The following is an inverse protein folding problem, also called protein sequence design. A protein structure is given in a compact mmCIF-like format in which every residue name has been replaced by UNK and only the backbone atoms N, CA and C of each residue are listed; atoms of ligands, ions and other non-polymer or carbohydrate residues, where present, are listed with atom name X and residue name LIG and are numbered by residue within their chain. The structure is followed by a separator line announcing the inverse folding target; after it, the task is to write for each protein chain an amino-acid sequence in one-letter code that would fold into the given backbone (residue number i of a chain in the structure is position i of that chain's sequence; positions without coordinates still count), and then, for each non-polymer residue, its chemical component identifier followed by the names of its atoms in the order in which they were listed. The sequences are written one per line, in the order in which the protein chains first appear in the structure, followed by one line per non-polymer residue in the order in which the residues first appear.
data_IF_272253215862
#
_entry.id   IF_272253215862
#
_cell.length_a   1.000
_cell.length_b   1.000
_cell.length_c   1.000
_cell.angle_alpha   90.00
_cell.angle_beta   90.00
_cell.angle_gamma   90.00
#
_symmetry.space_group_name_H-M   'P 1'
#
loop_
_entity.id
_entity.type
_entity.pdbx_description
1 polymer ?
#
# COMPACT_ATOMS: atom_id res chain seq x y z
N UNK A 1 3.26 3.43 -0.01
CA UNK A 1 2.19 4.58 -0.27
C UNK A 1 1.00 3.12 -0.54
N UNK A 2 1.15 2.17 -1.58
CA UNK A 2 -0.18 0.99 -2.00
C UNK A 2 -0.12 0.32 -0.50
N UNK A 3 0.78 -0.25 -0.43
CA UNK A 3 0.63 -1.21 1.01
C UNK A 3 0.10 -0.28 2.35
N UNK A 4 0.00 0.83 2.39
CA UNK A 4 -0.33 1.86 3.29
C UNK A 4 -1.79 1.60 3.27
N UNK A 5 -2.17 2.14 2.31
CA UNK A 5 -3.78 2.31 1.28
C UNK A 5 -4.58 1.04 1.95
N UNK A 6 -3.67 -0.21 1.29
CA UNK A 6 -4.86 -1.31 1.16
C UNK A 6 -4.46 -2.35 2.32
N UNK A 7 -3.72 -1.28 3.67
CA UNK A 7 -3.44 -1.78 5.28
C UNK A 7 -2.75 -3.38 4.85
N UNK A 8 -2.03 -3.21 4.06
CA UNK A 8 -0.81 -4.71 4.14
C UNK A 8 -0.04 -4.35 5.16
N UNK A 9 0.14 -4.89 6.42
CA UNK A 9 1.10 -4.50 6.99
C UNK A 9 1.93 -5.51 7.72
N UNK A 10 1.96 -6.47 6.71
CA UNK A 10 2.54 -7.82 6.17
C UNK A 10 3.83 -7.48 5.24
N UNK A 11 3.84 -6.64 5.18
CA UNK A 11 4.90 -6.23 3.43
C UNK A 11 6.05 -5.95 4.10
N UNK A 12 6.73 -7.60 4.12
CA UNK A 12 8.71 -7.37 5.23
C UNK A 12 9.55 -7.66 3.59
N UNK A 13 10.65 -6.70 3.94
CA UNK A 13 11.83 -6.88 2.68
C UNK A 13 11.51 -7.92 2.19
N UNK A 14 11.88 -9.40 2.96
CA UNK A 14 11.10 -10.42 1.82
C UNK A 14 10.65 -10.73 1.07
N UNK A 15 9.11 -9.57 0.63
CA UNK A 15 8.28 -9.41 -0.47
C UNK A 15 9.02 -8.71 -0.97
N UNK A 16 10.53 -8.39 -1.23
CA UNK A 16 10.64 -7.33 -2.32
C UNK A 16 12.25 -8.60 -2.81
N UNK A 17 12.10 -8.67 -4.54
CA UNK A 17 13.26 -9.52 -5.15
C UNK A 17 13.62 -8.19 -6.32
N UNK A 18 15.01 -8.48 -6.39
CA UNK A 18 15.66 -7.90 -7.61
C UNK A 18 15.39 -9.26 -8.55
N UNK A 19 15.45 -8.81 -9.95
CA UNK A 19 16.10 -9.68 -11.09
C UNK A 19 16.82 -9.00 -11.72
N UNK A 20 18.18 -10.04 -12.21
CA UNK A 20 18.89 -10.06 -12.80
C UNK A 20 19.32 -10.33 -14.26
N UNK A 21 19.45 -9.58 -15.08
CA UNK A 21 19.63 -10.30 -16.44
C UNK A 21 20.09 -11.22 -16.61
N UNK A 22 20.48 -11.79 -17.95
CA UNK A 22 20.79 -13.36 -17.88
C UNK A 22 22.79 -12.82 -17.88
N UNK A 23 23.09 -11.78 -18.55
CA UNK A 23 24.10 -11.40 -18.14
C UNK A 23 24.57 -10.59 -16.96
N UNK A 24 24.28 -11.09 -15.67
CA UNK A 24 23.60 -9.93 -14.81
C UNK A 24 24.23 -8.61 -14.60
N UNK A 25 24.39 -8.22 -15.75
CA UNK A 25 24.72 -6.16 -15.57
C UNK A 25 23.82 -5.19 -15.48
N UNK A 26 22.49 -6.05 -15.53
CA UNK A 26 21.30 -5.04 -15.66
C UNK A 26 20.13 -5.99 -13.75
N UNK A 27 20.54 -4.78 -13.09
CA UNK A 27 19.52 -5.53 -11.79
C UNK A 27 17.88 -4.11 -11.44
N UNK A 28 17.16 -4.64 -11.95
CA UNK A 28 15.90 -3.94 -11.62
C UNK A 28 14.88 -5.00 -10.41
N UNK A 29 13.98 -3.92 -10.02
CA UNK A 29 12.99 -4.90 -8.70
C UNK A 29 12.22 -5.98 -9.77
N UNK A 30 11.98 -6.66 -9.07
CA UNK A 30 10.42 -7.59 -9.85
C UNK A 30 9.28 -6.93 -9.56
N UNK A 31 8.47 -7.28 -10.59
CA UNK A 31 7.12 -6.91 -10.52
C UNK A 31 6.41 -7.12 -8.41
N UNK A 32 5.97 -6.30 -8.09
CA UNK A 32 5.32 -6.47 -7.02
C UNK A 32 4.41 -7.49 -6.80
N UNK A 33 4.97 -8.82 -5.60
CA UNK A 33 4.19 -9.46 -5.33
C UNK A 33 3.55 -9.61 -3.94
N UNK A 34 2.36 -10.54 -3.35
CA UNK A 34 2.09 -10.69 -1.87
C UNK A 34 1.75 -9.01 -1.71
N UNK A 35 0.79 -9.29 -1.97
CA UNK A 35 0.14 -7.60 -1.72
C UNK A 35 -0.99 -7.95 -1.07
N UNK A 36 -1.50 -8.25 -0.34
CA UNK A 36 -2.42 -8.44 0.64
C UNK A 36 -2.98 -7.33 1.65
N UNK A 37 -4.34 -7.40 1.70
CA UNK A 37 -4.65 -6.46 3.27
C UNK A 37 -5.40 -7.27 4.17
N UNK A 38 -3.89 -7.01 4.75
CA UNK A 38 -4.06 -8.13 6.37
C UNK A 38 -4.70 -7.43 7.45
N UNK A 39 -5.20 -5.81 6.92
CA UNK A 39 -5.72 -5.30 8.13
C UNK A 39 -7.61 -5.65 8.14
N UNK A 40 -7.75 -6.18 7.61
CA UNK A 40 -9.30 -6.70 7.19
C UNK A 40 -9.22 -8.17 8.44
N UNK A 41 -8.59 -8.45 8.63
CA UNK A 41 -8.32 -9.97 9.57
C UNK A 41 -7.98 -9.04 10.76
N UNK A 42 -9.10 -9.43 11.76
CA UNK A 42 -9.04 -8.88 13.49
C UNK A 42 -7.71 -9.51 13.85
N UNK A 43 -7.47 -10.43 13.98
CA UNK A 43 -6.06 -11.43 14.49
C UNK A 43 -4.43 -10.54 13.70
N UNK A 44 -4.90 -9.48 13.00
CA UNK A 44 -3.49 -9.03 11.85
C UNK A 44 -3.33 -7.62 13.13
N UNK A 45 -1.76 -7.47 13.06
CA UNK A 45 -1.28 -6.54 13.86
C UNK A 45 -1.46 -5.11 12.88
N UNK A 46 -1.72 -4.20 13.64
CA UNK A 46 -2.04 -2.42 13.00
C UNK A 46 -0.68 -2.03 12.77
N UNK A 47 0.37 -2.25 13.29
CA UNK A 47 1.74 -1.92 12.69
C UNK A 47 1.92 -2.50 11.26
N UNK A 48 2.86 -1.65 10.58
CA UNK A 48 3.10 -1.37 9.10
C UNK A 48 4.64 -2.25 9.43
N UNK A 49 4.70 -3.34 8.42
CA UNK A 49 6.20 -4.14 8.48
C UNK A 49 7.33 -2.85 8.33
N UNK A 50 7.40 -1.48 7.96
CA UNK A 50 8.26 -0.51 7.77
C UNK A 50 7.86 0.46 7.90
N UNK A 51 8.30 0.97 8.61
CA UNK A 51 7.98 2.44 9.12
C UNK A 51 8.11 3.62 8.46
N UNK A 52 6.99 4.48 8.54
CA UNK A 52 6.62 5.71 7.49
C UNK A 52 7.23 6.73 8.49
N UNK A 53 8.35 7.93 8.52
CA UNK A 53 8.11 8.78 8.59
C UNK A 53 8.98 8.40 10.39
N UNK A 54 9.19 7.08 10.67
CA UNK A 54 9.00 6.35 12.04
C UNK A 54 8.70 6.50 12.50
N UNK A 55 6.87 6.26 12.23
CA UNK A 55 6.17 5.78 12.58
C UNK A 55 5.33 4.34 12.11
N UNK A 56 4.61 3.34 13.11
CA UNK A 56 4.79 2.12 12.65
C UNK A 56 2.85 1.54 12.39
N UNK A 57 2.63 2.13 13.73
CA UNK A 57 1.03 2.06 13.64
C UNK A 57 0.21 2.90 12.47
N UNK A 58 -0.77 1.83 11.41
CA UNK A 58 -0.88 2.62 10.54
C UNK A 58 -1.75 3.59 10.48
N UNK A 59 -2.77 3.83 12.12
CA UNK A 59 -3.92 4.70 12.28
C UNK A 59 -3.04 5.89 12.70
N UNK A 60 -1.54 5.59 13.18
CA UNK A 60 -0.88 7.21 13.14
C UNK A 60 -0.06 8.07 11.78
N UNK A 61 -0.12 6.88 11.01
CA UNK A 61 0.16 7.33 9.44
C UNK A 61 -0.30 8.82 8.89
N UNK A 62 0.34 9.76 8.47
CA UNK A 62 -0.54 10.38 7.77
C UNK A 62 0.35 10.98 6.46
N UNK A 63 0.12 12.20 5.38
CA UNK A 63 0.90 12.56 4.52
C UNK A 63 2.16 13.20 5.50
N UNK A 64 2.28 13.90 6.17
CA UNK A 64 3.54 14.20 6.88
C UNK A 64 4.68 13.35 7.05
N UNK A 65 3.98 12.13 7.83
CA UNK A 65 5.15 10.99 7.77
C UNK A 65 5.44 10.41 6.28
N UNK A 66 4.88 10.45 4.98
CA UNK A 66 5.29 10.37 3.94
C UNK A 66 5.85 11.10 3.05
N UNK A 67 5.90 12.90 3.69
CA UNK A 67 6.75 13.93 3.41
C UNK A 67 8.30 13.82 4.14
N UNK A 68 7.94 13.62 5.37
CA UNK A 68 9.07 13.21 6.35
C UNK A 68 9.68 11.97 5.83
N UNK A 69 9.25 10.98 5.39
CA UNK A 69 9.97 9.70 5.03
C UNK A 69 10.16 9.86 3.65
N UNK A 70 10.02 10.53 2.80
CA UNK A 70 10.57 11.15 1.43
C UNK A 70 11.71 12.03 1.97
N UNK A 71 12.02 12.93 2.68
CA UNK A 71 13.13 13.79 3.15
C UNK A 71 14.16 12.91 3.82
N UNK A 72 14.22 11.43 4.68
CA UNK A 72 14.92 11.33 5.22
C UNK A 72 15.57 10.03 4.10
N UNK A 73 14.96 9.50 2.86
CA UNK A 73 15.57 8.75 2.08
C UNK A 73 16.23 9.60 0.76
N UNK A 74 15.84 10.79 0.65
CA UNK A 74 16.47 12.18 0.08
C UNK A 74 16.20 12.63 -1.25
N UNK A 75 14.56 12.31 -1.36
CA UNK A 75 13.51 11.91 -1.99
C UNK A 75 13.00 13.89 -2.38
N UNK A 76 12.60 13.87 -3.32
CA UNK A 76 11.75 15.09 -3.73
C UNK A 76 10.42 15.57 -2.96
N UNK A 77 10.35 15.89 -1.62
CA UNK A 77 9.40 16.06 -0.75
C UNK A 77 8.08 16.28 -2.00
N UNK A 78 8.24 17.16 -2.74
CA UNK A 78 6.94 17.92 -3.67
C UNK A 78 6.69 16.87 -4.68
N UNK A 79 7.70 15.96 -4.96
CA UNK A 79 6.99 15.31 -6.27
C UNK A 79 6.46 13.55 -5.01
N UNK A 80 7.05 13.13 -4.43
CA UNK A 80 6.59 12.00 -2.94
C UNK A 80 5.51 12.56 -2.74
N UNK A 81 5.17 13.97 -2.26
CA UNK A 81 3.91 14.06 -2.00
C UNK A 81 2.62 14.43 -2.92
N UNK A 82 2.57 14.70 -4.17
CA UNK A 82 2.56 14.70 -5.17
C UNK A 82 1.69 13.22 -5.76
N UNK A 83 2.78 12.68 -5.72
CA UNK A 83 2.53 11.01 -6.07
C UNK A 83 1.73 10.49 -4.37
N UNK A 84 1.64 10.18 -3.28
CA UNK A 84 0.89 10.13 -2.61
C UNK A 84 -0.30 10.94 -2.91
N UNK A 85 -0.98 12.23 -2.82
CA UNK A 85 -2.03 12.84 -3.36
C UNK A 85 -2.97 12.72 -4.37
N UNK A 86 -2.08 12.00 -5.58
CA UNK A 86 -2.81 11.36 -6.62
C UNK A 86 -2.95 9.77 -6.56
N UNK A 87 -2.14 9.17 -5.08
CA UNK A 87 -2.77 7.85 -5.21
C UNK A 87 -3.76 7.53 -4.60
N UNK A 88 -3.90 8.46 -3.29
CA UNK A 88 -4.94 8.60 -2.69
C UNK A 88 -6.31 8.84 -3.22
N UNK A 89 -6.10 9.80 -3.89
CA UNK A 89 -7.69 10.71 -4.97
C UNK A 89 -8.08 9.46 -5.88
N UNK A 90 -7.17 8.55 -6.36
CA UNK A 90 -7.54 7.64 -7.35
C UNK A 90 -7.73 5.81 -6.72
N UNK A 91 -7.40 6.02 -5.52
CA UNK A 91 -7.75 4.74 -4.69
C UNK A 91 -8.92 3.87 -4.48
N UNK A 92 -10.04 5.03 -3.92
CA UNK A 92 -11.68 4.35 -3.81
C UNK A 92 -11.90 3.54 -5.29
N UNK A 93 -11.62 4.33 -6.26
CA UNK A 93 -12.40 4.54 -7.38
C UNK A 93 -11.94 3.18 -8.15
N UNK A 94 -10.39 3.17 -8.04
CA UNK A 94 -9.71 1.50 -8.75
C UNK A 94 -10.07 0.78 -7.77
N UNK A 95 -10.43 1.24 -6.57
CA UNK A 95 -10.84 -0.10 -5.55
C UNK A 95 -12.39 -0.52 -6.14
N UNK A 96 -13.00 0.31 -6.05
CA UNK A 96 -14.40 0.31 -6.54
C UNK A 96 -14.19 -0.78 -7.76
N UNK A 97 -13.75 -0.31 -9.04
CA UNK A 97 -14.04 -0.87 -10.37
C UNK A 97 -13.53 -2.24 -10.51
N UNK A 98 -12.33 -2.59 -9.48
CA UNK A 98 -11.45 -3.82 -9.29
C UNK A 98 -12.68 -4.96 -8.35
N UNK A 99 -13.23 -4.28 -7.52
CA UNK A 99 -14.69 -5.18 -6.91
C UNK A 99 -15.77 -5.12 -7.92
N UNK A 100 -16.43 -4.50 -8.86
CA UNK A 100 -17.06 -4.60 -9.96
C UNK A 100 -16.58 -5.71 -11.07
N UNK A 101 -15.59 -5.62 -11.02
CA UNK A 101 -14.72 -6.46 -12.37
C UNK A 101 -14.83 -7.94 -11.77
N UNK A 102 -14.43 -8.10 -10.33
CA UNK A 102 -14.42 -9.32 -9.49
C UNK A 102 -16.25 -10.10 -9.49
N UNK A 103 -16.69 -9.00 -9.19
CA UNK A 103 -18.18 -9.30 -9.00
C UNK A 103 -18.65 -10.25 -10.25
N UNK A 104 -18.68 -9.20 -11.39
CA UNK A 104 -19.06 -10.09 -13.17
C UNK A 104 -18.41 -11.12 -13.02
N UNK A 105 -17.33 -11.83 -12.60
CA UNK A 105 -16.49 -12.91 -12.90
C UNK A 105 -16.95 -14.02 -11.88
N UNK A 106 -18.43 -13.73 -10.84
CA UNK A 106 -18.81 -14.19 -10.22
C UNK A 106 -18.16 -14.69 -8.74
N UNK A 107 -17.25 -13.89 -7.96
CA UNK A 107 -16.65 -14.14 -6.68
C UNK A 107 -17.94 -13.12 -5.98
N UNK A 108 -18.35 -13.73 -4.94
CA UNK A 108 -19.33 -13.23 -4.02
C UNK A 108 -18.00 -12.38 -2.31
N UNK A 109 -18.48 -11.59 -1.61
CA UNK A 109 -18.12 -11.39 -0.43
C UNK A 109 -17.77 -10.06 -1.41
N UNK A 110 -17.15 -9.47 -2.08
CA UNK A 110 -16.00 -8.46 -2.89
C UNK A 110 -16.38 -6.94 -2.01
N UNK A 111 -17.60 -6.76 -2.49
CA UNK A 111 -17.93 -5.51 -2.01
C UNK A 111 -17.73 -5.18 -0.21
N UNK A 112 -17.91 -6.39 0.64
CA UNK A 112 -17.44 -6.52 2.06
C UNK A 112 -16.08 -6.09 1.79
N UNK A 113 -15.68 -6.99 1.38
CA UNK A 113 -13.83 -7.08 1.22
C UNK A 113 -13.40 -5.27 1.04
N UNK A 114 -13.47 -4.95 -0.25
CA UNK A 114 -14.23 -3.66 -0.91
C UNK A 114 -13.95 -2.95 0.50
N UNK A 115 -14.89 -3.06 0.98
CA UNK A 115 -15.26 -1.53 2.23
C UNK A 115 -14.62 -2.10 3.37
N UNK A 116 -14.31 -2.99 4.12
CA UNK A 116 -13.29 -3.36 4.65
C UNK A 116 -11.66 -2.67 4.99
N UNK A 117 -11.23 -2.88 3.65
CA UNK A 117 -10.06 -2.57 3.24
C UNK A 117 -10.16 -0.73 3.25
N UNK A 118 -11.48 0.07 2.38
CA UNK A 118 -11.78 1.25 3.13
C UNK A 118 -11.30 1.53 4.34
N UNK A 119 -12.42 1.01 4.95
CA UNK A 119 -12.39 1.05 6.53
C UNK A 119 -11.16 0.89 7.26
N UNK A 120 -10.76 0.07 7.22
CA UNK A 120 -9.14 -0.28 7.96
C UNK A 120 -7.90 -0.05 6.76
N UNK A 121 -7.58 0.24 6.25
CA UNK A 121 -6.90 0.80 5.63
C UNK A 121 -6.21 1.89 5.75
N UNK A 122 -5.18 2.53 5.25
CA UNK A 122 -4.56 3.84 5.44
C UNK A 122 -5.36 5.20 5.28
N UNK A 123 -6.88 4.72 4.77
CA UNK A 123 -7.58 5.95 4.59
C UNK A 123 -8.16 6.58 5.65
N UNK A 124 -8.54 6.21 7.25
CA UNK A 124 -9.26 6.13 8.00
C UNK A 124 -9.17 7.39 8.82
N UNK A 125 -8.50 8.45 8.20
CA UNK A 125 -8.24 10.03 8.55
C UNK A 125 -7.74 11.18 7.60
N UNK A 126 -8.06 11.19 6.75
CA UNK A 126 -8.76 11.90 5.84
C UNK A 126 -10.01 12.59 6.11
#
# INVERSE_FOLDING_TARGET
MFNYLVGNTDNHIKNVSLLYSEDLKTIRLAPTYDIISTMIYESSTENMALSIGGIYNIHDISREQFKKEAKNIGLGSKLAIKRFDNMVSNFEGALRESAEQLRKQGFEGVEDIAAQILQKGGMHLQ
#
